data_IF_455285878177
#
_entry.id   IF_455285878177
#
_cell.length_a   1.000
_cell.length_b   1.000
_cell.length_c   1.000
_cell.angle_alpha   90.00
_cell.angle_beta   90.00
_cell.angle_gamma   90.00
#
_symmetry.space_group_name_H-M   'P 1'
#
loop_
_entity.id
_entity.type
_entity.pdbx_description
1 polymer ?
#
# COMPACT_ATOMS: atom_id res chain seq x y z
N UNK A 1 14.30 0.80 -12.47
CA UNK A 1 13.52 0.75 -11.90
C UNK A 1 12.48 1.57 -11.34
N UNK A 2 11.44 1.93 -10.74
CA UNK A 2 10.74 2.98 -10.88
C UNK A 2 10.67 3.05 -9.70
N UNK A 3 10.61 4.75 -8.98
CA UNK A 3 10.63 4.95 -7.09
C UNK A 3 8.98 3.96 -7.19
N UNK A 4 9.12 3.44 -5.72
CA UNK A 4 7.53 2.68 -5.56
C UNK A 4 6.29 4.09 -4.94
N UNK A 5 5.62 4.23 -5.10
CA UNK A 5 4.82 5.38 -4.53
C UNK A 5 3.90 4.78 -3.49
N UNK A 6 4.11 5.32 -1.72
CA UNK A 6 3.06 5.32 -1.05
C UNK A 6 1.58 6.35 -1.27
N UNK A 7 1.10 6.06 -1.38
CA UNK A 7 -0.19 6.71 -1.80
C UNK A 7 -1.21 6.94 -0.52
N UNK A 8 -1.40 7.87 -0.21
CA UNK A 8 -2.38 8.41 0.62
C UNK A 8 -3.77 8.21 0.21
N UNK A 9 -4.68 7.50 0.24
CA UNK A 9 -6.27 7.81 0.07
C UNK A 9 -7.08 8.33 0.91
N UNK A 10 -6.64 9.78 2.05
CA UNK A 10 -7.46 10.32 2.39
C UNK A 10 -8.58 9.31 3.20
N UNK A 11 -9.32 10.41 4.00
CA UNK A 11 -10.23 9.87 5.31
C UNK A 11 -11.15 8.55 4.60
N UNK A 12 -10.97 8.48 3.58
CA UNK A 12 -11.90 6.86 3.26
C UNK A 12 -13.13 7.08 1.68
N UNK A 13 -13.22 8.91 1.70
CA UNK A 13 -14.08 8.72 0.74
C UNK A 13 -13.18 8.90 -1.06
N UNK A 14 -13.73 7.89 -1.69
CA UNK A 14 -12.92 7.75 -2.91
C UNK A 14 -13.00 9.10 -4.09
N UNK A 15 -13.71 10.04 -3.54
CA UNK A 15 -13.53 11.15 -4.70
C UNK A 15 -12.87 12.19 -3.70
N UNK A 16 -12.17 12.14 -2.97
CA UNK A 16 -11.25 12.81 -1.63
C UNK A 16 -9.60 12.69 -1.56
N UNK A 17 -9.55 11.44 -2.85
CA UNK A 17 -8.11 11.49 -3.52
C UNK A 17 -7.73 12.58 -4.40
N UNK A 18 -6.31 12.17 -4.48
CA UNK A 18 -5.62 13.54 -5.24
C UNK A 18 -5.99 12.88 -6.49
N UNK A 19 -5.31 14.30 -7.13
CA UNK A 19 -5.14 14.09 -8.66
C UNK A 19 -4.05 13.04 -8.99
N UNK A 20 -2.53 13.44 -7.98
CA UNK A 20 -1.63 12.61 -8.26
C UNK A 20 -1.41 11.04 -7.87
N UNK A 21 -2.42 11.00 -6.98
CA UNK A 21 -2.43 10.33 -6.39
C UNK A 21 -3.23 9.00 -7.11
N UNK A 22 -4.33 9.37 -7.66
CA UNK A 22 -5.04 8.64 -9.07
C UNK A 22 -4.29 8.50 -10.13
N UNK A 23 -3.42 9.60 -10.48
CA UNK A 23 -2.43 8.76 -11.77
C UNK A 23 -1.53 7.88 -11.43
N UNK A 24 -1.23 7.86 -10.30
CA UNK A 24 0.02 6.98 -9.72
C UNK A 24 -0.55 5.58 -9.74
N UNK A 25 -1.86 5.11 -8.95
CA UNK A 25 -2.94 4.24 -9.26
C UNK A 25 -3.08 3.89 -10.61
N UNK A 26 -3.62 4.43 -11.46
CA UNK A 26 -3.86 4.37 -12.60
C UNK A 26 -2.34 3.18 -13.27
N UNK A 27 -1.06 4.13 -13.16
CA UNK A 27 0.07 3.97 -13.46
C UNK A 27 0.66 2.69 -13.07
N UNK A 28 -0.21 2.07 -11.65
CA UNK A 28 0.81 0.82 -10.83
C UNK A 28 0.11 -0.16 -11.82
N UNK A 29 1.25 -0.91 -11.79
CA UNK A 29 1.06 -3.04 -12.23
C UNK A 29 0.60 -3.53 -10.94
N UNK A 30 0.87 -3.35 -9.84
CA UNK A 30 0.62 -3.58 -8.64
C UNK A 30 0.60 -2.86 -7.86
N UNK A 31 -0.69 -2.94 -6.63
CA UNK A 31 -1.04 -2.10 -5.79
C UNK A 31 -1.46 -2.29 -3.98
N UNK A 32 -0.04 -2.37 -3.04
CA UNK A 32 -0.15 -3.33 -2.09
C UNK A 32 -1.52 -2.81 -1.25
N UNK A 33 -2.07 -3.14 -0.56
CA UNK A 33 -3.15 -2.70 0.40
C UNK A 33 -3.15 -3.50 2.14
N UNK A 34 -2.84 -2.50 2.46
CA UNK A 34 -3.04 -3.25 4.14
C UNK A 34 -4.78 -3.71 4.02
N UNK A 35 -4.60 -5.35 5.15
CA UNK A 35 -5.82 -6.30 4.73
C UNK A 35 -5.80 -6.62 6.25
N UNK A 36 -7.16 -6.87 6.71
CA UNK A 36 -7.77 -7.56 8.09
C UNK A 36 -8.11 -8.68 7.71
N UNK A 37 -7.46 -9.93 8.73
CA UNK A 37 -8.23 -11.04 8.41
C UNK A 37 -9.15 -11.35 9.00
N UNK A 38 -9.92 -11.82 8.23
CA UNK A 38 -12.02 -11.68 8.72
C UNK A 38 -11.77 -13.74 9.31
N UNK A 39 -12.62 -13.44 10.68
CA UNK A 39 -12.88 -15.05 10.77
C UNK A 39 -13.22 -16.04 9.81
N UNK A 40 -13.30 -15.37 9.05
CA UNK A 40 -13.29 -16.91 7.47
C UNK A 40 -12.31 -16.82 6.70
N UNK A 41 -11.46 -16.49 6.93
CA UNK A 41 -9.65 -16.25 6.79
C UNK A 41 -10.01 -15.33 5.24
N UNK A 42 -10.49 -14.47 4.72
CA UNK A 42 -10.64 -13.66 4.51
C UNK A 42 -10.21 -12.58 4.46
N UNK A 43 -9.66 -11.60 3.37
CA UNK A 43 -8.98 -10.12 3.38
C UNK A 43 -9.65 -9.18 3.46
N UNK A 44 -9.92 -8.50 4.40
CA UNK A 44 -10.98 -7.06 4.34
C UNK A 44 -10.09 -6.04 3.93
N UNK A 45 -10.37 -5.08 2.99
CA UNK A 45 -9.03 -3.72 3.41
C UNK A 45 -9.84 -2.79 2.64
N UNK A 46 -10.20 -1.37 3.97
CA UNK A 46 -10.76 -0.25 2.81
C UNK A 46 -9.86 0.23 1.95
N UNK A 47 -8.65 0.25 1.97
CA UNK A 47 -7.76 0.97 0.80
C UNK A 47 -8.39 -0.15 -0.34
N UNK A 48 -8.48 -1.66 -0.58
CA UNK A 48 -8.86 -2.26 -1.89
C UNK A 48 -10.19 -1.99 -2.32
N UNK A 49 -11.33 -1.70 -1.04
CA UNK A 49 -12.72 -1.15 -1.72
C UNK A 49 -12.82 0.04 -2.18
N UNK A 50 -11.66 1.11 -1.87
CA UNK A 50 -11.49 2.47 -2.38
C UNK A 50 -10.99 2.04 -3.94
N UNK A 51 -10.19 1.50 -3.97
CA UNK A 51 -9.61 1.06 -5.57
C UNK A 51 -10.76 0.99 -6.05
N UNK A 52 -11.77 -0.28 -5.80
CA UNK A 52 -13.15 -0.71 -6.53
C UNK A 52 -13.24 0.22 -7.26
N UNK A 53 -13.82 1.08 -6.21
CA UNK A 53 -14.73 2.47 -6.31
C UNK A 53 -14.18 3.19 -7.39
N UNK A 54 -12.97 3.52 -7.66
CA UNK A 54 -12.19 4.26 -8.34
C UNK A 54 -12.06 3.48 -10.05
N UNK A 55 -12.42 2.22 -9.62
CA UNK A 55 -12.51 1.38 -10.95
C UNK A 55 -11.32 0.91 -10.88
N UNK A 56 -10.36 1.09 -10.35
CA UNK A 56 -8.86 0.15 -10.72
C UNK A 56 -8.65 -0.92 -11.16
N UNK A 57 -8.33 -1.68 -12.09
CA UNK A 57 -8.05 -2.95 -12.09
C UNK A 57 -7.78 -4.02 -10.67
N UNK A 58 -8.72 -5.28 -10.71
CA UNK A 58 -8.47 -6.08 -9.46
C UNK A 58 -7.23 -6.54 -10.09
N UNK A 59 -6.66 -7.15 -11.23
CA UNK A 59 -5.93 -7.99 -11.10
C UNK A 59 -4.13 -7.25 -10.96
N UNK A 60 -4.64 -5.96 -10.46
CA UNK A 60 -3.18 -4.66 -9.94
C UNK A 60 -3.54 -5.10 -8.19
N UNK A 61 -4.70 -4.92 -7.54
CA UNK A 61 -4.88 -4.47 -5.97
C UNK A 61 -3.99 -6.16 -5.62
N UNK A 62 -3.64 -6.02 -4.68
CA UNK A 62 -2.92 -6.87 -4.03
C UNK A 62 -2.88 -6.75 -2.21
N UNK A 63 -3.86 -7.17 -1.73
CA UNK A 63 -4.17 -7.16 -0.76
C UNK A 63 -3.23 -8.24 0.34
N UNK A 64 -2.81 -7.51 1.31
CA UNK A 64 -1.95 -8.25 2.51
C UNK A 64 -2.05 -8.08 3.53
N UNK A 65 -1.89 -9.23 4.57
CA UNK A 65 -2.92 -9.12 5.76
C UNK A 65 -2.00 -8.51 6.93
N UNK A 66 -2.35 -7.78 7.54
CA UNK A 66 -1.67 -6.71 8.87
C UNK A 66 -2.33 -7.20 10.04
N UNK A 67 -1.66 -7.65 11.00
CA UNK A 67 -2.21 -8.09 12.51
C UNK A 67 -2.57 -6.96 13.21
N UNK A 68 -3.85 -6.95 13.72
CA UNK A 68 -4.42 -5.58 14.50
C UNK A 68 -4.14 -5.79 15.87
N UNK A 69 -3.04 -5.92 16.11
CA UNK A 69 -2.30 -5.81 17.73
C UNK A 69 -1.24 -4.83 18.02
N UNK A 70 -1.30 -4.13 19.10
CA UNK A 70 -0.39 -3.48 19.57
C UNK A 70 1.20 -3.95 19.04
N UNK A 71 1.10 -4.99 18.73
CA UNK A 71 2.28 -5.92 19.00
C UNK A 71 3.65 -5.41 17.64
N UNK A 72 4.56 -4.96 17.68
CA UNK A 72 5.37 -4.15 16.72
C UNK A 72 5.96 -5.32 15.78
N UNK A 73 6.41 -6.55 16.92
CA UNK A 73 6.80 -7.49 15.96
C UNK A 73 5.87 -8.08 15.32
N UNK A 74 5.29 -8.55 15.53
CA UNK A 74 3.89 -9.09 14.37
C UNK A 74 3.81 -8.09 13.42
N UNK A 75 3.16 -6.56 13.64
CA UNK A 75 3.91 -5.94 12.36
C UNK A 75 4.59 -5.83 11.44
N UNK A 76 5.58 -5.66 12.07
CA UNK A 76 6.96 -5.56 11.32
C UNK A 76 7.20 -7.06 10.84
N UNK A 77 6.98 -8.08 10.88
CA UNK A 77 7.26 -9.22 10.02
C UNK A 77 5.76 -9.39 9.26
N UNK A 78 4.63 -8.81 9.59
CA UNK A 78 3.68 -8.68 8.24
C UNK A 78 4.20 -7.75 7.04
N UNK A 79 4.83 -6.65 7.60
CA UNK A 79 4.92 -5.73 6.38
C UNK A 79 6.55 -6.01 6.03
N UNK A 80 6.95 -6.72 6.65
CA UNK A 80 8.61 -7.45 5.87
C UNK A 80 7.86 -8.43 4.76
N UNK A 81 7.26 -9.27 5.01
CA UNK A 81 6.58 -10.03 4.15
C UNK A 81 5.87 -9.60 3.08
N UNK A 82 5.21 -8.49 3.22
CA UNK A 82 4.97 -7.83 1.75
C UNK A 82 5.89 -7.23 1.00
N UNK A 83 6.94 -6.50 2.12
CA UNK A 83 8.07 -5.66 1.26
C UNK A 83 9.08 -6.69 0.30
N UNK A 84 9.23 -8.00 0.63
CA UNK A 84 9.46 -9.27 -0.16
C UNK A 84 8.74 -9.82 -1.30
N UNK A 85 7.64 -9.59 -1.75
CA UNK A 85 7.09 -9.69 -2.53
C UNK A 85 7.09 -8.04 -3.65
N UNK A 86 7.06 -7.03 -2.65
CA UNK A 86 7.06 -5.46 -3.77
C UNK A 86 8.36 -5.64 -4.37
N UNK A 87 9.41 -5.83 -3.62
CA UNK A 87 11.10 -6.03 -4.45
C UNK A 87 10.94 -7.05 -5.42
N UNK A 88 10.59 -8.21 -5.41
CA UNK A 88 10.19 -8.97 -6.31
C UNK A 88 9.36 -8.40 -8.07
N UNK A 89 8.48 -7.73 -7.51
CA UNK A 89 7.82 -7.09 -8.29
C UNK A 89 8.62 -5.75 -9.54
N UNK A 90 9.11 -5.26 -8.28
CA UNK A 90 10.08 -4.30 -8.77
C UNK A 90 11.05 -5.02 -9.70
N UNK A 91 12.13 -5.92 -8.99
CA UNK A 91 12.69 -6.86 -9.78
C UNK A 91 12.73 -7.15 -11.34
N UNK A 92 11.14 -7.25 -11.68
CA UNK A 92 10.91 -7.41 -12.80
C UNK A 92 10.11 -6.40 -13.85
N UNK A 93 10.61 -5.23 -12.73
CA UNK A 93 10.34 -3.75 -13.91
C UNK A 93 8.93 -3.22 -13.90
N UNK A 94 8.20 -4.27 -12.87
CA UNK A 94 6.60 -3.51 -12.45
C UNK A 94 6.67 -2.16 -11.76
N UNK A 95 5.95 -1.61 -11.76
CA UNK A 95 5.77 -0.15 -11.16
C UNK A 95 4.65 -0.49 -9.95
N UNK A 96 5.38 -0.14 -8.60
CA UNK A 96 4.28 -0.65 -7.22
C UNK A 96 4.11 0.45 -6.83
N UNK A 97 2.99 0.21 -6.17
CA UNK A 97 2.46 1.24 -5.48
C UNK A 97 1.52 1.02 -4.24
N UNK A 98 1.83 1.48 -3.08
CA UNK A 98 1.39 0.68 -1.62
C UNK A 98 0.67 2.36 -1.32
N UNK A 99 -0.93 1.61 -0.66
CA UNK A 99 -1.62 2.41 0.07
C UNK A 99 -1.17 2.66 1.26
N UNK A 100 -1.91 4.09 1.91
CA UNK A 100 -2.05 4.41 3.38
C UNK A 100 -2.91 4.94 3.85
N UNK A 101 -3.94 4.88 4.61
CA UNK A 101 -5.10 5.49 5.27
C UNK A 101 -4.21 6.51 5.88
N UNK A 102 -5.42 7.97 5.55
CA UNK A 102 -4.78 9.09 6.28
C UNK A 102 -3.49 9.90 5.26
N UNK A 103 -3.03 10.51 6.16
CA UNK A 103 -1.77 11.30 5.49
C UNK A 103 -0.73 10.20 5.48
N UNK A 104 -0.17 9.54 4.23
CA UNK A 104 1.42 8.80 4.10
C UNK A 104 2.07 9.55 4.79
N UNK A 105 2.71 10.59 5.30
CA UNK A 105 3.34 11.02 5.99
C UNK A 105 3.37 10.63 7.25
N UNK A 106 2.35 10.54 8.08
CA UNK A 106 1.71 10.67 9.50
C UNK A 106 1.88 9.73 10.23
N UNK A 107 1.51 8.26 9.55
CA UNK A 107 1.29 7.35 10.22
C UNK A 107 2.20 5.83 10.23
N UNK A 108 2.23 4.92 11.73
CA UNK A 108 3.21 4.26 11.73
C UNK A 108 3.54 2.91 10.26
N UNK A 109 2.19 2.65 9.81
CA UNK A 109 2.10 1.83 8.74
C UNK A 109 2.77 2.23 7.42
N UNK A 110 2.81 3.39 7.11
CA UNK A 110 3.86 3.87 5.96
C UNK A 110 4.65 4.01 6.09
N UNK A 111 5.47 4.58 7.45
CA UNK A 111 6.72 3.93 8.07
C UNK A 111 7.52 3.50 8.05
N UNK A 112 6.70 2.08 8.34
CA UNK A 112 7.30 0.65 8.52
C UNK A 112 7.39 0.34 7.23
N UNK A 113 7.01 0.75 6.44
CA UNK A 113 7.10 0.10 4.96
C UNK A 113 7.99 0.99 3.86
N UNK A 114 8.32 2.32 4.04
CA UNK A 114 9.28 3.28 4.08
C UNK A 114 10.77 2.63 4.43
N UNK A 115 10.89 2.39 5.97
CA UNK A 115 12.09 2.26 6.43
C UNK A 115 12.56 0.34 5.86
N UNK A 116 11.51 -0.21 5.65
CA UNK A 116 11.56 -1.41 5.27
C UNK A 116 12.53 -1.41 3.87
N UNK A 117 11.78 -0.56 3.20
CA UNK A 117 12.15 -0.51 1.34
C UNK A 117 13.28 0.10 1.32
N UNK A 118 13.92 1.65 1.92
CA UNK A 118 15.11 1.89 2.33
C UNK A 118 16.27 0.81 2.61
N UNK A 119 15.56 -0.27 3.56
CA UNK A 119 16.33 -0.70 3.74
C UNK A 119 17.08 -1.99 2.84
N UNK A 120 16.55 -1.59 2.13
CA UNK A 120 16.60 -2.95 0.51
C UNK A 120 17.21 -2.06 -0.93
N UNK A 121 17.37 -0.45 -0.39
CA UNK A 121 18.09 0.46 -1.33
C UNK A 121 16.65 0.58 -2.48
N UNK A 122 15.71 0.54 -1.81
CA UNK A 122 14.32 1.41 -2.72
C UNK A 122 14.09 1.87 -3.00
N UNK A 123 14.02 2.61 -3.81
CA UNK A 123 13.57 3.95 -3.60
C UNK A 123 11.95 4.61 -3.44
N UNK A 124 11.69 5.57 -2.90
CA UNK A 124 10.16 6.18 -3.09
C UNK A 124 9.82 7.21 -2.71
N UNK A 125 8.73 7.58 -3.41
CA UNK A 125 7.98 8.93 -3.54
C UNK A 125 7.37 8.80 -2.40
N UNK A 126 6.36 9.81 -1.85
CA UNK A 126 5.35 9.66 -0.98
C UNK A 126 4.45 10.85 -1.48
N UNK A 127 3.37 10.32 -2.02
CA UNK A 127 2.22 10.75 -2.02
C UNK A 127 1.18 11.86 -1.50
N UNK A 128 0.77 12.62 -0.97
CA UNK A 128 0.16 13.30 0.16
C UNK A 128 -1.48 13.15 0.00
N UNK A 129 -2.03 12.86 0.92
CA UNK A 129 -3.58 12.96 0.97
C UNK A 129 -3.85 14.49 1.12
N UNK A 130 -5.51 14.35 1.48
CA UNK A 130 -6.12 15.67 2.29
C UNK A 130 -6.05 15.62 3.75
#
# INVERSE_FOLDING_TARGET
MHPISIISLGPGDPELITLKGLRRLRQADAIYCPATVQPDGSLASRAADILRALNIDMAAIRPFPVAMRDDRAAALADYGAAVERIAAECAEGRRVAVTAEGDAGFYSSSGYVSALLAERGLSTERIAGI
#
